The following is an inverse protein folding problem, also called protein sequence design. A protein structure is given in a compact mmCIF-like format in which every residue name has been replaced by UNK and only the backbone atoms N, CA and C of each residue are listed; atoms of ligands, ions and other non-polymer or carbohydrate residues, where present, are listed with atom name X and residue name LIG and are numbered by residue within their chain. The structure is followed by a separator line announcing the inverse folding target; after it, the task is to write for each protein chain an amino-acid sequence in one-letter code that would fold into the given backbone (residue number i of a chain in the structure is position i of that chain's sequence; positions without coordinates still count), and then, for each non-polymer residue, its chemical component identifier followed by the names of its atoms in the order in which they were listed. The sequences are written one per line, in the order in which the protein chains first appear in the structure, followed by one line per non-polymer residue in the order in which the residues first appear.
data_IF_336818130154
#
_entry.id   IF_336818130154
#
_cell.length_a   1.000
_cell.length_b   1.000
_cell.length_c   1.000
_cell.angle_alpha   90.00
_cell.angle_beta   90.00
_cell.angle_gamma   90.00
#
_symmetry.space_group_name_H-M   'P 1'
#
loop_
_entity.id
_entity.type
_entity.pdbx_description
1 polymer ?
#
# COMPACT_ATOMS: atom_id res chain seq x y z
N UNK A 1 -42.01 41.96 -19.90
CA UNK A 1 -43.34 40.87 -19.41
C UNK A 1 -42.98 39.54 -20.04
N UNK A 2 -42.93 38.76 -19.21
CA UNK A 2 -43.27 37.19 -19.52
C UNK A 2 -41.70 36.31 -19.02
N UNK A 3 -42.17 35.38 -17.51
CA UNK A 3 -41.33 34.57 -16.86
C UNK A 3 -41.08 33.00 -17.84
N UNK A 4 -40.32 32.35 -17.55
CA UNK A 4 -40.11 30.76 -17.08
C UNK A 4 -38.90 30.31 -16.72
N UNK A 5 -38.50 29.33 -15.99
CA UNK A 5 -38.69 28.43 -14.91
C UNK A 5 -38.15 28.14 -13.98
N UNK A 6 -37.92 27.80 -12.73
CA UNK A 6 -37.32 27.45 -11.53
C UNK A 6 -36.46 26.06 -11.89
N UNK A 7 -35.38 25.85 -11.24
CA UNK A 7 -34.70 24.72 -11.18
C UNK A 7 -33.59 23.99 -11.81
N UNK A 8 -32.22 23.67 -11.25
CA UNK A 8 -31.97 23.19 -10.33
C UNK A 8 -30.88 23.26 -9.69
N UNK A 9 -30.54 23.24 -8.82
CA UNK A 9 -29.97 23.82 -7.62
C UNK A 9 -28.37 22.14 -7.91
N UNK A 10 -27.72 22.70 -8.01
CA UNK A 10 -26.72 21.63 -7.62
C UNK A 10 -25.56 22.13 -6.80
N UNK A 11 -26.27 21.65 -6.01
CA UNK A 11 -25.39 21.67 -4.55
C UNK A 11 -24.68 20.57 -4.35
N UNK A 12 -22.73 20.90 -5.23
CA UNK A 12 -22.17 19.77 -4.44
C UNK A 12 -21.81 19.67 -3.34
N UNK A 13 -22.30 19.32 -2.19
CA UNK A 13 -21.60 18.77 -0.74
C UNK A 13 -20.36 18.48 -1.10
N UNK A 14 -19.47 19.31 -0.55
CA UNK A 14 -18.08 18.98 -0.43
C UNK A 14 -17.92 18.26 1.15
N UNK A 15 -17.83 17.10 0.56
CA UNK A 15 -17.36 16.05 1.86
C UNK A 15 -16.08 16.53 2.10
N UNK A 16 -15.95 17.28 2.99
CA UNK A 16 -14.40 17.58 3.75
C UNK A 16 -14.11 16.06 4.50
N UNK A 17 -13.71 15.23 3.44
CA UNK A 17 -13.08 13.86 4.34
C UNK A 17 -11.43 14.18 4.79
N UNK A 18 -11.36 14.39 6.10
CA UNK A 18 -10.46 14.66 6.92
C UNK A 18 -9.13 13.77 6.94
N UNK A 19 -9.07 13.09 5.64
CA UNK A 19 -8.01 12.78 5.15
C UNK A 19 -6.67 13.03 4.75
N UNK A 20 -5.71 11.58 5.17
CA UNK A 20 -3.76 12.19 4.38
C UNK A 20 -4.04 12.53 3.69
N UNK A 21 -4.65 12.27 2.46
CA UNK A 21 -4.58 13.12 0.73
C UNK A 21 -5.78 13.74 0.57
N UNK A 22 -5.50 14.73 -0.50
CA UNK A 22 -6.29 15.92 -1.40
C UNK A 22 -7.24 14.77 -2.07
N UNK A 23 -8.33 15.43 -1.58
CA UNK A 23 -9.52 14.42 -2.54
C UNK A 23 -9.97 15.11 -3.96
N UNK A 24 -9.49 14.56 -5.13
CA UNK A 24 -9.34 14.73 -6.58
C UNK A 24 -10.43 14.56 -7.18
N UNK A 25 -11.61 14.40 -7.97
CA UNK A 25 -12.53 14.21 -9.05
C UNK A 25 -11.55 13.94 -9.86
N UNK A 26 -11.98 12.31 -10.76
CA UNK A 26 -11.54 12.04 -11.62
C UNK A 26 -12.34 12.08 -13.18
N UNK A 27 -11.89 12.41 -13.76
CA UNK A 27 -12.78 12.35 -14.83
C UNK A 27 -12.39 11.27 -16.40
N UNK A 28 -12.82 10.74 -17.13
CA UNK A 28 -13.06 9.99 -18.02
C UNK A 28 -12.36 10.76 -19.35
N UNK A 29 -11.37 10.65 -19.96
CA UNK A 29 -10.78 11.22 -21.23
C UNK A 29 -9.38 10.52 -22.06
N UNK A 30 -9.26 10.92 -23.40
CA UNK A 30 -8.71 9.82 -24.33
C UNK A 30 -7.09 10.14 -23.63
N UNK A 31 -6.24 10.31 -22.40
CA UNK A 31 -5.25 10.66 -21.95
C UNK A 31 -4.73 9.36 -21.59
N UNK A 32 -3.65 8.99 -21.31
CA UNK A 32 -2.82 7.91 -20.96
C UNK A 32 -2.65 8.25 -19.30
N UNK A 33 -3.34 8.07 -18.80
CA UNK A 33 -3.38 8.43 -17.21
C UNK A 33 -3.63 7.26 -16.43
N UNK A 34 -3.00 6.15 -17.01
CA UNK A 34 -3.51 5.21 -15.67
C UNK A 34 -2.70 4.81 -14.69
N UNK A 35 -1.54 5.37 -14.61
CA UNK A 35 -0.66 5.51 -13.69
C UNK A 35 -1.53 6.54 -12.24
N UNK A 36 -2.02 7.52 -12.94
CA UNK A 36 -2.52 8.38 -12.04
C UNK A 36 -3.84 7.98 -11.32
N UNK A 37 -4.78 6.88 -12.10
CA UNK A 37 -5.73 6.69 -11.95
C UNK A 37 -5.65 5.82 -10.68
N UNK A 38 -3.99 4.54 -11.02
CA UNK A 38 -4.13 3.82 -9.91
C UNK A 38 -3.45 3.98 -8.41
N UNK A 39 -2.51 5.54 -8.89
CA UNK A 39 -2.63 6.05 -7.37
C UNK A 39 -3.76 6.92 -6.46
N UNK A 40 -4.42 7.42 -7.29
CA UNK A 40 -5.93 7.74 -6.91
C UNK A 40 -6.39 7.00 -6.32
N UNK A 41 -6.49 5.50 -6.63
CA UNK A 41 -7.22 4.48 -5.82
C UNK A 41 -6.76 3.93 -5.00
N UNK A 42 -5.35 4.04 -4.73
CA UNK A 42 -4.56 4.01 -3.36
C UNK A 42 -5.00 4.77 -2.18
N UNK A 43 -4.52 6.07 -2.60
CA UNK A 43 -4.96 7.21 -1.72
C UNK A 43 -6.26 7.06 -0.86
N UNK A 44 -7.21 6.72 -2.11
CA UNK A 44 -8.93 6.53 -1.77
C UNK A 44 -8.87 5.83 -0.75
N UNK A 45 -8.78 4.08 -1.52
CA UNK A 45 -8.26 2.95 -0.11
C UNK A 45 -8.11 3.73 1.02
N UNK A 46 -6.56 4.10 1.19
CA UNK A 46 -5.95 4.96 2.44
C UNK A 46 -7.28 5.57 3.46
N UNK A 47 -8.40 6.43 2.88
CA UNK A 47 -9.28 7.65 3.05
C UNK A 47 -10.32 6.62 3.81
N UNK A 48 -10.65 5.57 2.78
CA UNK A 48 -11.96 4.85 3.12
C UNK A 48 -11.67 4.00 3.97
N UNK A 49 -10.69 3.19 3.98
CA UNK A 49 -10.17 2.24 5.69
C UNK A 49 -10.09 3.12 6.46
N UNK A 50 -9.34 4.54 6.68
CA UNK A 50 -8.84 5.20 7.70
C UNK A 50 -7.85 4.84 7.86
N UNK A 51 -7.16 4.30 7.16
CA UNK A 51 -5.21 3.77 7.14
C UNK A 51 -4.78 4.91 7.50
N UNK A 52 -5.19 6.36 7.19
CA UNK A 52 -3.99 7.66 7.09
C UNK A 52 -4.37 7.44 8.65
N UNK A 53 -5.32 7.85 8.93
CA UNK A 53 -5.64 8.12 10.41
C UNK A 53 -4.89 7.37 11.81
N UNK A 54 -5.40 5.81 11.63
CA UNK A 54 -4.96 4.72 12.34
C UNK A 54 -3.28 4.89 12.45
N UNK A 55 -2.31 4.90 11.26
CA UNK A 55 -1.07 5.62 11.20
C UNK A 55 -1.03 6.61 12.09
N UNK A 56 -1.55 8.01 11.59
CA UNK A 56 -1.04 8.91 12.38
C UNK A 56 -1.17 8.71 13.81
N UNK A 57 -2.43 8.54 14.39
CA UNK A 57 -2.79 8.18 15.66
C UNK A 57 -1.64 7.02 16.84
N UNK A 58 -1.23 6.41 16.07
CA UNK A 58 -0.36 4.87 16.16
C UNK A 58 0.81 5.47 16.04
N UNK A 59 1.45 6.52 15.37
CA UNK A 59 2.94 6.95 15.22
C UNK A 59 2.89 8.51 16.26
N UNK A 60 1.57 8.54 16.88
CA UNK A 60 1.91 9.88 17.12
C UNK A 60 2.88 10.23 18.25
N UNK A 61 2.98 9.44 18.89
CA UNK A 61 4.14 9.20 20.60
C UNK A 61 5.34 9.73 19.82
N UNK A 62 5.97 9.54 18.34
CA UNK A 62 7.07 9.48 17.85
C UNK A 62 6.70 11.06 17.03
N UNK A 63 5.86 11.65 17.29
CA UNK A 63 5.77 12.89 16.38
C UNK A 63 6.82 14.19 17.13
N UNK A 64 7.33 14.69 16.20
CA UNK A 64 8.49 15.80 16.75
C UNK A 64 7.79 16.95 17.37
N UNK A 65 7.47 17.79 18.61
CA UNK A 65 6.97 18.91 18.52
C UNK A 65 7.02 20.02 17.64
N UNK A 66 6.16 20.37 16.90
CA UNK A 66 6.31 21.38 15.73
C UNK A 66 6.19 20.59 14.49
N UNK A 67 6.13 19.87 14.18
CA UNK A 67 6.42 19.15 12.79
C UNK A 67 5.64 19.35 12.43
N UNK A 68 5.94 20.05 10.94
CA UNK A 68 4.65 20.12 9.76
C UNK A 68 4.13 18.82 9.02
N UNK A 69 5.01 17.77 8.72
CA UNK A 69 4.28 16.17 8.63
C UNK A 69 4.21 15.71 9.40
N UNK A 70 3.23 15.02 9.33
CA UNK A 70 2.73 13.96 10.11
C UNK A 70 3.41 12.48 10.31
N UNK A 71 3.77 11.86 11.03
CA UNK A 71 4.55 10.33 10.91
C UNK A 71 3.65 9.56 10.21
N UNK A 72 2.13 9.62 10.24
CA UNK A 72 1.40 8.19 9.48
C UNK A 72 1.91 8.82 8.55
N UNK A 73 1.49 9.72 7.79
CA UNK A 73 1.28 10.65 6.52
C UNK A 73 2.70 9.77 5.84
N UNK A 74 3.87 10.35 6.48
CA UNK A 74 5.16 9.62 5.66
C UNK A 74 5.42 8.21 5.64
N UNK A 75 4.92 7.67 6.84
CA UNK A 75 4.51 5.90 6.15
C UNK A 75 3.26 5.57 5.25
N UNK A 76 2.76 6.62 5.44
CA UNK A 76 1.72 5.45 3.65
C UNK A 76 2.01 6.93 2.84
N UNK A 77 2.58 7.62 2.95
CA UNK A 77 3.68 7.87 1.37
C UNK A 77 4.57 6.91 0.87
N UNK A 78 5.50 6.61 1.91
CA UNK A 78 6.34 5.49 1.74
C UNK A 78 5.61 4.25 1.04
N UNK A 79 4.64 3.77 1.58
CA UNK A 79 4.06 2.60 1.03
C UNK A 79 3.11 2.63 -0.22
N UNK A 80 2.59 4.24 -0.42
CA UNK A 80 2.09 4.37 -1.61
C UNK A 80 3.19 3.90 -2.78
N UNK A 81 4.48 4.53 -2.44
CA UNK A 81 5.70 4.86 -3.51
C UNK A 81 5.82 3.38 -3.73
N UNK A 82 6.11 2.89 -3.00
CA UNK A 82 6.30 1.05 -2.79
C UNK A 82 5.34 0.65 -3.44
N UNK A 83 4.03 0.80 -3.33
CA UNK A 83 2.55 0.04 -4.44
C UNK A 83 2.98 0.93 -5.88
N UNK A 84 3.50 1.69 -5.72
CA UNK A 84 3.39 2.33 -7.34
C UNK A 84 4.89 1.81 -8.30
N UNK A 85 5.43 0.69 -7.84
CA UNK A 85 7.08 0.56 -8.34
C UNK A 85 8.17 0.85 -7.80
N UNK A 86 8.22 2.15 -6.66
CA UNK A 86 9.19 2.74 -6.22
C UNK A 86 10.16 1.95 -5.26
N UNK A 87 11.66 2.02 -5.34
CA UNK A 87 12.88 1.13 -5.21
C UNK A 87 13.52 2.01 -3.97
N UNK A 88 13.66 3.41 -4.16
CA UNK A 88 14.33 3.99 -3.27
C UNK A 88 13.92 5.13 -2.74
N UNK A 89 14.18 6.07 -1.48
CA UNK A 89 13.72 6.98 -0.68
C UNK A 89 13.35 8.02 -1.68
N UNK A 90 14.68 8.25 -2.91
CA UNK A 90 14.80 9.72 -3.86
C UNK A 90 13.08 9.24 -5.01
N UNK A 91 12.44 8.10 -5.20
CA UNK A 91 11.36 7.79 -5.76
C UNK A 91 9.92 8.88 -4.95
N UNK A 92 10.06 8.98 -4.02
CA UNK A 92 9.29 10.18 -3.23
C UNK A 92 8.98 11.82 -4.42
N UNK A 93 10.09 11.78 -4.84
CA UNK A 93 9.98 13.19 -5.74
C UNK A 93 9.30 12.77 -6.70
N UNK A 94 8.55 11.56 -7.28
CA UNK A 94 7.69 11.99 -8.07
C UNK A 94 6.09 11.70 -7.53
N UNK A 95 6.06 11.11 -6.10
CA UNK A 95 4.88 11.89 -5.14
C UNK A 95 4.81 13.36 -4.65
N UNK A 96 5.84 14.50 -4.93
CA UNK A 96 6.18 15.48 -4.81
C UNK A 96 5.57 16.26 -5.92
N UNK A 97 6.10 16.07 -7.06
CA UNK A 97 5.77 16.10 -8.13
C UNK A 97 4.23 16.85 -8.82
N UNK A 98 3.58 15.47 -7.85
CA UNK A 98 1.59 15.84 -8.05
C UNK A 98 1.08 15.85 -6.91
N UNK A 99 1.59 17.46 -6.61
CA UNK A 99 0.80 17.47 -5.26
C UNK A 99 -0.91 17.78 -4.92
N UNK A 100 -1.25 17.44 -6.07
CA UNK A 100 -2.96 17.83 -5.89
C UNK A 100 -3.41 16.11 -5.52
N UNK A 101 -2.26 15.68 -6.21
CA UNK A 101 -3.28 14.13 -5.89
C UNK A 101 -2.71 13.66 -4.62
N UNK A 102 -1.39 13.86 -4.18
CA UNK A 102 -0.72 13.28 -3.12
C UNK A 102 -0.25 14.34 -1.70
N UNK A 103 -0.89 15.53 -1.66
CA UNK A 103 -0.49 16.60 -1.02
C UNK A 103 0.70 16.96 -0.75
N UNK A 104 1.04 17.51 0.54
CA UNK A 104 2.43 17.48 1.31
C UNK A 104 3.20 16.32 1.15
N UNK A 105 3.83 16.01 0.21
CA UNK A 105 4.95 14.65 0.87
C UNK A 105 6.04 15.44 1.11
N UNK A 106 6.99 14.55 2.36
CA UNK A 106 8.35 15.03 3.07
C UNK A 106 9.35 15.05 2.04
N UNK A 107 10.33 15.60 2.63
CA UNK A 107 11.61 15.52 1.56
C UNK A 107 12.57 14.32 2.58
N UNK A 108 13.17 13.56 1.54
CA UNK A 108 14.01 12.66 1.71
C UNK A 108 15.10 12.83 3.34
N UNK A 109 15.36 14.05 3.65
CA UNK A 109 16.09 13.86 5.02
C UNK A 109 15.07 14.40 5.97
N UNK A 110 14.11 14.55 5.79
CA UNK A 110 12.72 14.37 6.82
C UNK A 110 11.88 13.23 7.03
N UNK A 111 12.14 12.35 6.01
CA UNK A 111 12.05 10.71 6.46
C UNK A 111 12.86 10.13 6.58
N UNK A 112 14.35 10.31 6.41
CA UNK A 112 15.08 9.28 6.79
C UNK A 112 15.36 9.69 8.71
N UNK A 113 14.97 11.04 8.74
CA UNK A 113 15.13 11.43 10.31
C UNK A 113 13.93 11.02 10.94
N UNK A 114 12.68 10.43 10.38
CA UNK A 114 11.68 10.05 11.23
C UNK A 114 11.99 8.56 11.31
N UNK A 115 12.37 8.05 10.22
CA UNK A 115 12.74 6.13 10.20
C UNK A 115 13.68 6.40 11.24
N UNK A 116 14.62 6.97 11.20
CA UNK A 116 15.71 6.84 12.66
C UNK A 116 15.10 6.73 13.95
N UNK A 117 14.33 7.77 14.13
CA UNK A 117 13.34 8.23 15.24
C UNK A 117 13.02 6.72 15.25
N UNK A 118 12.23 6.05 14.33
CA UNK A 118 11.25 4.99 14.64
C UNK A 118 12.03 3.64 14.33
N UNK A 119 13.47 3.54 14.49
CA UNK A 119 14.39 2.50 13.83
C UNK A 119 15.22 2.60 15.85
N UNK A 120 14.94 3.75 16.75
CA UNK A 120 15.20 3.42 17.90
C UNK A 120 14.22 2.58 18.80
N UNK A 121 12.95 2.54 18.15
CA UNK A 121 11.83 1.75 18.83
C UNK A 121 11.60 1.06 18.14
N UNK A 122 12.12 -0.15 17.61
CA UNK A 122 11.29 -1.10 16.46
C UNK A 122 10.34 -1.71 17.32
N UNK A 123 10.35 -2.49 18.31
CA UNK A 123 9.20 -3.20 18.86
C UNK A 123 8.08 -2.42 18.85
N UNK A 124 8.03 -1.06 19.55
CA UNK A 124 7.01 -0.45 20.44
C UNK A 124 6.49 0.00 18.65
N UNK A 125 6.93 0.66 17.67
CA UNK A 125 6.39 1.23 16.38
C UNK A 125 5.72 -0.49 15.89
N UNK A 126 6.81 -1.35 15.40
CA UNK A 126 6.07 -2.93 14.94
C UNK A 126 4.56 -2.97 15.67
N UNK A 127 4.61 -3.14 16.96
CA UNK A 127 3.14 -3.33 17.44
C UNK A 127 2.20 -2.26 17.59
N UNK A 128 2.66 -0.94 17.33
CA UNK A 128 1.56 0.36 16.88
C UNK A 128 1.03 0.07 15.19
N UNK A 129 1.67 -0.28 14.79
CA UNK A 129 1.91 0.03 12.69
C UNK A 129 0.80 -1.54 13.05
N UNK A 130 0.96 -2.68 13.63
CA UNK A 130 0.17 -3.92 13.71
C UNK A 130 -1.18 -3.73 14.47
N UNK A 131 -0.99 -3.06 15.18
CA UNK A 131 -2.59 -2.96 15.35
C UNK A 131 -3.12 -1.96 14.79
N UNK A 132 -2.84 -0.34 13.84
CA UNK A 132 -3.34 -0.16 12.82
C UNK A 132 -3.53 -0.74 11.77
N UNK A 133 -2.52 -1.62 11.52
CA UNK A 133 -3.33 -2.85 9.94
C UNK A 133 -4.28 -3.57 10.87
N UNK A 134 -4.30 -4.27 11.48
CA UNK A 134 -5.26 -5.04 11.92
C UNK A 134 -6.71 -4.60 11.71
N UNK A 135 -7.12 -2.92 12.89
CA UNK A 135 -7.84 -2.20 12.76
C UNK A 135 -8.61 -2.49 11.22
N UNK A 136 -7.28 -1.71 10.44
CA UNK A 136 -7.38 -1.17 8.76
C UNK A 136 -8.26 -2.69 8.49
N UNK A 137 -7.52 -4.00 7.99
CA UNK A 137 -8.12 -4.88 7.44
C UNK A 137 -9.68 -4.88 8.19
N UNK A 138 -9.67 -5.18 9.16
CA UNK A 138 -11.28 -5.55 9.96
C UNK A 138 -11.71 -4.57 9.15
N UNK A 139 -12.16 -2.79 9.23
CA UNK A 139 -12.98 -2.21 8.35
C UNK A 139 -12.69 -2.14 6.83
N UNK A 140 -11.85 -2.89 6.28
CA UNK A 140 -11.65 -2.98 4.58
C UNK A 140 -12.45 -4.66 4.50
N UNK A 141 -12.10 -5.39 5.28
CA UNK A 141 -13.15 -6.80 5.01
C UNK A 141 -14.40 -6.18 5.50
N UNK A 142 -15.25 -5.39 6.40
CA UNK A 142 -16.29 -4.68 6.78
C UNK A 142 -17.11 -4.73 5.18
N UNK A 143 -16.28 -3.51 4.87
CA UNK A 143 -16.35 -3.00 3.66
C UNK A 143 -16.44 -3.75 2.34
N UNK A 144 -15.96 -4.53 2.27
CA UNK A 144 -15.78 -5.61 0.82
C UNK A 144 -17.13 -6.58 1.57
N UNK A 145 -17.98 -6.87 2.33
CA UNK A 145 -19.07 -7.38 2.41
C UNK A 145 -18.85 -8.72 1.98
N UNK A 146 -19.19 -9.25 0.99
CA UNK A 146 -19.61 -10.61 0.80
C UNK A 146 -18.98 -11.04 -0.43
N UNK A 147 -17.90 -10.40 -0.75
CA UNK A 147 -16.55 -10.11 -1.45
C UNK A 147 -15.48 -10.29 -0.24
N UNK A 148 -15.18 -9.88 0.72
CA UNK A 148 -14.45 -10.27 1.92
C UNK A 148 -13.96 -11.58 1.67
N UNK A 149 -12.22 -11.85 1.60
CA UNK A 149 -11.98 -13.06 1.88
C UNK A 149 -12.59 -13.95 3.36
N UNK A 150 -13.17 -13.52 4.11
CA UNK A 150 -13.39 -14.17 5.04
C UNK A 150 -15.37 -14.39 4.98
N UNK A 151 -15.57 -13.88 4.33
CA UNK A 151 -17.18 -14.46 4.02
C UNK A 151 -17.35 -15.77 3.08
N UNK A 152 -18.49 -16.77 3.62
CA UNK A 152 -18.69 -17.53 4.16
C UNK A 152 -18.01 -18.84 4.92
N UNK A 153 -16.78 -18.29 4.95
CA UNK A 153 -15.57 -19.00 5.72
C UNK A 153 -16.26 -19.91 6.68
N UNK A 154 -16.18 -21.45 6.03
CA UNK A 154 -16.77 -22.37 7.57
C UNK A 154 -15.71 -23.49 7.37
N UNK A 155 -15.67 -24.92 8.66
CA UNK A 155 -15.15 -25.78 8.36
C UNK A 155 -15.12 -26.81 6.80
N UNK A 156 -16.19 -26.48 6.31
CA UNK A 156 -16.42 -27.04 5.36
C UNK A 156 -15.88 -26.17 4.03
N UNK A 157 -15.80 -24.75 3.90
CA UNK A 157 -15.30 -24.32 3.52
C UNK A 157 -14.08 -23.24 3.71
N UNK A 158 -13.24 -23.88 4.34
CA UNK A 158 -12.08 -23.24 5.07
C UNK A 158 -11.54 -21.91 4.31
N UNK A 159 -10.65 -20.89 4.61
CA UNK A 159 -9.84 -19.99 3.84
C UNK A 159 -8.84 -20.49 3.25
N UNK A 160 -8.81 -20.82 2.00
CA UNK A 160 -7.44 -21.27 2.04
C UNK A 160 -6.36 -20.05 1.38
N UNK A 161 -5.45 -19.93 1.84
CA UNK A 161 -4.20 -19.45 1.62
C UNK A 161 -3.03 -19.39 0.45
N UNK A 162 -3.18 -19.40 -0.50
CA UNK A 162 -1.76 -19.90 -1.32
C UNK A 162 -1.14 -19.11 -1.60
N UNK A 163 0.06 -19.96 -1.15
CA UNK A 163 1.44 -18.64 -0.99
C UNK A 163 2.51 -19.20 -2.08
N UNK A 164 2.06 -18.40 -2.97
CA UNK A 164 3.49 -17.87 -4.61
C UNK A 164 4.55 -17.77 -3.82
N UNK A 165 5.23 -18.31 -3.47
CA UNK A 165 6.45 -17.51 -3.04
C UNK A 165 7.72 -18.77 -2.87
N UNK A 166 8.63 -18.21 -4.10
CA UNK A 166 9.79 -19.42 -4.22
C UNK A 166 10.31 -18.96 -2.13
N UNK A 167 10.63 -20.14 -1.93
CA UNK A 167 11.41 -19.95 -0.24
C UNK A 167 13.17 -20.14 -0.74
N UNK A 168 13.05 -18.71 -0.73
CA UNK A 168 14.66 -18.10 -0.63
C UNK A 168 14.96 -18.50 0.92
N UNK A 169 16.31 -19.42 0.93
CA UNK A 169 16.85 -19.08 2.49
C UNK A 169 17.25 -17.99 2.47
N UNK A 170 16.57 -17.70 3.44
CA UNK A 170 17.65 -15.92 4.11
C UNK A 170 18.41 -16.78 5.06
N UNK A 171 19.77 -16.88 5.11
CA UNK A 171 20.11 -17.27 5.91
C UNK A 171 20.62 -15.48 7.37
N UNK A 172 20.08 -15.86 8.03
CA UNK A 172 20.17 -14.56 9.74
C UNK A 172 21.88 -15.48 10.14
N UNK A 173 23.07 -14.84 9.78
CA UNK A 173 23.96 -14.82 10.49
C UNK A 173 23.98 -14.79 11.56
N UNK A 174 23.39 -15.50 12.40
CA UNK A 174 23.12 -15.73 14.25
C UNK A 174 24.67 -15.98 13.82
N UNK A 175 25.77 -14.77 14.62
CA UNK A 175 27.13 -15.27 15.10
C UNK A 175 27.02 -16.15 16.17
N UNK A 176 27.70 -17.46 16.21
CA UNK A 176 28.40 -18.00 17.10
C UNK A 176 27.65 -19.40 17.49
N UNK A 177 27.62 -20.53 16.60
CA UNK A 177 28.63 -22.05 17.30
C UNK A 177 29.01 -22.45 16.37
N UNK A 178 29.62 -23.32 15.93
CA UNK A 178 30.16 -24.38 15.11
C UNK A 178 29.59 -25.34 13.69
N UNK A 179 30.19 -25.28 12.50
CA UNK A 179 29.53 -25.91 11.46
C UNK A 179 29.36 -27.11 11.27
N UNK A 180 28.32 -27.50 10.88
CA UNK A 180 27.66 -28.62 10.20
C UNK A 180 27.03 -28.26 8.68
N UNK A 181 27.76 -28.94 7.65
CA UNK A 181 27.14 -29.06 6.63
C UNK A 181 26.72 -28.34 5.49
N UNK A 182 27.32 -27.75 4.49
CA UNK A 182 27.94 -27.76 3.47
C UNK A 182 26.62 -28.22 1.91
N UNK A 183 25.88 -28.21 1.51
CA UNK A 183 25.84 -28.70 0.38
C UNK A 183 24.72 -27.86 -0.54
N UNK A 184 25.67 -27.19 -1.40
CA UNK A 184 25.54 -26.01 -2.24
C UNK A 184 25.13 -26.78 -3.68
N UNK A 185 23.55 -26.69 -3.62
CA UNK A 185 22.64 -27.13 -4.77
C UNK A 185 23.26 -25.94 -6.37
N UNK A 186 23.47 -26.84 -7.63
CA UNK A 186 24.25 -25.76 -8.58
C UNK A 186 22.82 -26.03 -9.58
N UNK A 187 21.99 -24.56 -9.69
CA UNK A 187 21.78 -24.62 -11.32
C UNK A 187 22.07 -25.02 -12.69
N UNK A 188 21.35 -25.54 -13.20
CA UNK A 188 21.73 -25.66 -14.33
C UNK A 188 21.13 -24.01 -14.95
N UNK A 189 22.52 -23.87 -16.34
CA UNK A 189 22.24 -22.52 -16.94
C UNK A 189 21.11 -22.48 -17.80
N UNK A 190 20.08 -21.43 -18.12
CA UNK A 190 18.69 -21.25 -18.28
C UNK A 190 19.33 -21.03 -20.73
N UNK A 191 19.45 -22.48 -21.08
CA UNK A 191 18.97 -22.37 -22.35
C UNK A 191 18.81 -23.45 -23.05
N UNK A 192 17.26 -23.99 -23.30
CA UNK A 192 16.79 -24.39 -24.38
C UNK A 192 15.53 -24.92 -24.10
N UNK A 193 14.59 -24.12 -24.09
CA UNK A 193 13.07 -24.52 -24.07
C UNK A 193 12.67 -24.86 -25.77
N UNK A 194 12.77 -26.91 -25.38
CA UNK A 194 12.33 -27.33 -26.68
C UNK A 194 10.79 -27.48 -26.63
N UNK A 195 10.18 -26.75 -26.95
CA UNK A 195 8.32 -26.82 -27.32
C UNK A 195 8.50 -28.06 -28.12
N UNK A 196 7.57 -29.07 -27.18
CA UNK A 196 7.09 -30.16 -27.99
C UNK A 196 6.54 -29.43 -29.10
N UNK A 197 6.05 -30.24 -30.28
CA UNK A 197 5.58 -30.31 -31.93
C UNK A 197 4.34 -31.36 -31.71
N UNK A 198 3.33 -30.58 -32.10
CA UNK A 198 1.54 -30.76 -31.53
C UNK A 198 1.76 -32.33 -33.11
N UNK A 199 0.73 -33.22 -32.97
CA UNK A 199 -0.19 -33.73 -33.73
C UNK A 199 0.60 -35.25 -33.88
N UNK A 200 -0.06 -37.12 -34.07
CA UNK A 200 -1.91 -36.30 -33.79
C UNK A 200 -2.01 -38.47 -33.92
N UNK A 201 -3.02 -38.69 -33.49
CA UNK A 201 -4.19 -39.92 -33.42
C UNK A 201 -3.77 -41.35 -33.48
N UNK A 202 -4.10 -42.39 -32.52
CA UNK A 202 -5.97 -42.88 -32.71
C UNK A 202 -6.47 -43.75 -31.68
N UNK A 203 -7.64 -43.80 -31.21
CA UNK A 203 -8.05 -45.19 -30.25
C UNK A 203 -9.24 -44.17 -30.18
#
# INVERSE_FOLDING_TARGET
MLRSVHDQERSTFVVKNSGLYPSVVAESGDVPAVGLAGARLLTETSGVTGLGNELSQALSTWRRPGSVHDPGKIILDLAVCVALGGRCLSDLSLLRCDKEVFGPVASDPTVCRLVGTLADHVEAVEAAVNRARRTVRQRAWALAGADAPTAGVSAAHPLVIDVDATLVNVHLRQRGCGPDLQEGVRLPPPDRLDRPRNRPRWG
#
